data_IF_489866698743
#
_entry.id   IF_489866698743
#
_cell.length_a   1.000
_cell.length_b   1.000
_cell.length_c   1.000
_cell.angle_alpha   90.00
_cell.angle_beta   90.00
_cell.angle_gamma   90.00
#
_symmetry.space_group_name_H-M   'P 1'
#
loop_
_entity.id
_entity.type
_entity.pdbx_description
1 polymer ?
#
# COMPACT_ATOMS: atom_id res chain seq x y z
N UNK A 1 -7.01 -7.27 -19.76
CA UNK A 1 -6.19 -8.10 -19.31
C UNK A 1 -5.73 -7.85 -17.44
N UNK A 2 -6.21 -7.82 -16.52
CA UNK A 2 -5.45 -7.19 -15.42
C UNK A 2 -4.37 -7.09 -14.74
N UNK A 3 -3.93 -6.01 -14.42
CA UNK A 3 -2.76 -5.84 -13.49
C UNK A 3 -2.75 -7.15 -12.50
N UNK A 4 -1.12 -7.45 -12.62
CA UNK A 4 -1.29 -8.72 -11.90
C UNK A 4 -0.47 -8.24 -10.49
N UNK A 5 -0.40 -8.21 -9.53
CA UNK A 5 0.38 -8.42 -8.35
C UNK A 5 1.88 -9.01 -8.32
N UNK A 6 2.79 -8.35 -8.50
CA UNK A 6 4.21 -8.81 -8.11
C UNK A 6 4.62 -9.31 -6.41
N UNK A 7 3.83 -8.91 -6.00
CA UNK A 7 4.35 -9.17 -4.57
C UNK A 7 2.93 -8.61 -3.44
N UNK A 8 2.33 -9.31 -2.58
CA UNK A 8 1.26 -8.74 -1.91
C UNK A 8 1.35 -9.84 -0.80
N UNK A 9 0.27 -9.38 0.73
CA UNK A 9 0.31 -9.84 1.27
C UNK A 9 0.46 -9.03 2.65
N UNK A 10 0.53 -9.33 4.07
CA UNK A 10 0.69 -8.76 5.45
C UNK A 10 2.43 -8.76 5.44
N UNK A 11 2.60 -7.65 6.36
CA UNK A 11 3.95 -7.05 6.87
C UNK A 11 3.61 -6.61 8.07
N UNK A 12 4.64 -6.45 9.27
CA UNK A 12 4.58 -6.17 10.43
C UNK A 12 5.08 -4.96 11.11
N UNK A 13 3.64 -3.77 10.52
CA UNK A 13 4.44 -2.66 10.50
C UNK A 13 3.70 -1.90 11.61
N UNK A 14 4.49 -1.09 12.72
CA UNK A 14 4.23 -0.10 13.86
C UNK A 14 3.06 -0.49 14.75
N UNK A 15 3.04 -2.21 14.49
CA UNK A 15 1.92 -3.06 15.67
C UNK A 15 1.12 -3.56 15.01
N UNK A 16 0.74 -3.13 13.54
CA UNK A 16 -0.16 -3.91 12.37
C UNK A 16 0.36 -5.15 11.83
N UNK A 17 -0.72 -5.99 11.46
CA UNK A 17 -0.13 -6.76 10.29
C UNK A 17 -0.97 -5.81 9.08
N UNK A 18 0.10 -5.07 8.72
CA UNK A 18 -0.64 -4.45 7.57
C UNK A 18 -0.50 -4.72 6.13
N UNK A 19 -1.40 -5.25 5.55
CA UNK A 19 -1.96 -5.51 4.14
C UNK A 19 -1.46 -4.68 3.19
N UNK A 20 -0.57 -4.93 2.35
CA UNK A 20 -0.06 -4.24 1.00
C UNK A 20 -0.02 -5.06 -0.15
N UNK A 21 -0.10 -4.69 -1.55
CA UNK A 21 0.21 -4.78 -2.82
C UNK A 21 1.08 -4.09 -3.86
N UNK A 22 2.17 -4.58 -4.01
CA UNK A 22 2.96 -4.12 -5.11
C UNK A 22 2.79 -4.56 -6.31
N UNK A 23 2.36 -3.68 -7.56
CA UNK A 23 2.45 -3.93 -8.91
C UNK A 23 3.62 -3.47 -9.56
N UNK A 24 4.36 -4.59 -10.31
CA UNK A 24 5.81 -4.09 -11.16
C UNK A 24 6.81 -4.30 -10.22
N UNK A 25 7.77 -4.34 -10.67
CA UNK A 25 9.57 -4.75 -9.96
C UNK A 25 9.96 -3.26 -9.76
N UNK A 26 10.17 -3.21 -7.80
CA UNK A 26 10.93 -2.26 -7.53
C UNK A 26 12.39 -2.30 -7.36
N UNK A 27 12.68 -2.84 -8.72
CA UNK A 27 14.49 -2.55 -8.55
C UNK A 27 14.44 -0.91 -9.26
N UNK A 28 16.21 -0.98 -8.58
CA UNK A 28 16.80 0.26 -8.72
C UNK A 28 16.83 1.04 -10.89
N UNK A 29 15.04 0.87 -11.04
CA UNK A 29 15.00 1.98 -12.45
C UNK A 29 15.39 3.27 -11.86
N UNK A 30 15.58 3.93 -13.10
CA UNK A 30 15.52 5.80 -12.91
C UNK A 30 14.20 5.88 -12.40
N UNK A 31 13.26 5.14 -12.26
CA UNK A 31 11.58 5.34 -12.00
C UNK A 31 11.24 5.20 -10.66
N UNK A 32 10.99 6.20 -10.13
CA UNK A 32 10.86 5.89 -8.45
C UNK A 32 9.54 5.33 -7.99
N UNK A 33 9.29 4.42 -7.33
CA UNK A 33 7.66 3.69 -7.41
C UNK A 33 6.89 4.72 -6.76
N UNK A 34 5.23 4.86 -6.83
CA UNK A 34 4.28 5.67 -6.53
C UNK A 34 3.47 4.41 -5.40
N UNK A 35 3.51 5.12 -4.39
CA UNK A 35 2.92 4.83 -3.22
C UNK A 35 1.19 5.93 -3.68
N UNK A 36 0.10 4.60 -3.48
CA UNK A 36 -1.42 4.90 -3.55
C UNK A 36 -1.38 5.09 -1.96
N UNK A 37 -2.44 5.94 -1.45
CA UNK A 37 -2.69 6.10 -0.20
C UNK A 37 -4.35 6.04 -0.59
N UNK A 38 -5.16 5.02 0.01
CA UNK A 38 -6.57 5.17 -0.23
C UNK A 38 -7.07 6.28 1.20
N UNK A 39 -8.13 6.94 0.53
CA UNK A 39 -8.66 8.02 1.22
C UNK A 39 -9.53 7.39 2.61
N UNK A 40 -10.45 7.83 3.05
CA UNK A 40 -11.53 7.40 4.35
C UNK A 40 -12.13 6.76 3.76
N UNK A 41 -12.83 5.66 4.03
CA UNK A 41 -13.88 4.53 4.20
C UNK A 41 -12.93 3.73 2.27
N UNK A 42 -11.94 3.95 2.17
CA UNK A 42 -11.46 3.12 0.64
C UNK A 42 -10.26 2.23 1.51
N UNK A 43 -10.19 0.79 0.23
CA UNK A 43 -9.05 -0.02 0.48
C UNK A 43 -8.37 -0.22 -0.86
N UNK A 44 -7.11 -0.94 -0.77
CA UNK A 44 -6.35 -1.59 -2.08
C UNK A 44 -7.58 -1.70 -3.08
N UNK A 45 -8.92 -2.26 -3.06
CA UNK A 45 -9.57 -2.43 -4.11
C UNK A 45 -10.16 -1.60 -4.65
N UNK A 46 -10.44 0.11 -4.09
CA UNK A 46 -10.67 1.06 -4.50
C UNK A 46 -9.88 1.76 -5.46
N UNK A 47 -8.52 1.39 -5.12
CA UNK A 47 -7.38 2.06 -6.03
C UNK A 47 -7.10 1.57 -7.40
N UNK A 48 -8.02 0.45 -7.85
CA UNK A 48 -7.53 -0.35 -8.87
C UNK A 48 -7.23 0.19 -10.14
N UNK A 49 -8.22 1.58 -10.63
CA UNK A 49 -8.03 2.14 -11.58
C UNK A 49 -7.01 2.73 -11.88
N UNK A 50 -6.59 3.42 -10.45
CA UNK A 50 -4.99 4.06 -10.42
C UNK A 50 -4.15 3.13 -10.59
N UNK A 51 -4.11 2.03 -9.89
CA UNK A 51 -2.94 1.07 -10.47
C UNK A 51 -2.66 0.49 -11.87
N UNK A 52 -4.29 0.46 -12.26
CA UNK A 52 -3.64 0.09 -14.15
C UNK A 52 -3.63 1.02 -14.96
N UNK A 53 -3.40 2.70 -14.28
CA UNK A 53 -2.89 3.74 -15.47
C UNK A 53 -1.68 3.74 -14.74
N UNK A 54 -0.81 3.07 -13.82
CA UNK A 54 0.65 4.01 -13.54
C UNK A 54 1.49 2.50 -13.72
N UNK A 55 0.58 1.06 -13.72
CA UNK A 55 1.46 -0.20 -13.42
C UNK A 55 2.25 -0.44 -14.66
N UNK A 56 2.08 0.25 -15.73
CA UNK A 56 2.52 -0.01 -17.13
C UNK A 56 3.66 0.70 -17.06
N UNK A 57 3.97 1.79 -16.41
CA UNK A 57 5.10 2.75 -16.50
C UNK A 57 6.43 2.53 -15.32
N UNK A 58 5.51 2.56 -14.13
CA UNK A 58 6.09 2.42 -12.88
C UNK A 58 5.64 1.63 -12.17
N UNK A 59 6.67 1.07 -10.60
CA UNK A 59 6.04 0.46 -9.84
C UNK A 59 5.02 1.15 -9.28
N UNK A 60 3.83 0.34 -8.80
CA UNK A 60 2.82 0.70 -7.59
C UNK A 60 2.56 0.50 -6.64
N UNK A 61 2.89 0.60 -5.23
CA UNK A 61 2.57 -0.05 -4.14
C UNK A 61 1.30 0.80 -3.55
N UNK A 62 0.07 0.02 -3.49
CA UNK A 62 -0.59 -0.04 -1.98
C UNK A 62 -1.28 -0.86 -1.08
N UNK A 63 -1.84 -0.01 -0.01
CA UNK A 63 -1.76 -0.88 1.23
C UNK A 63 -2.80 -0.42 1.95
N UNK A 64 -3.61 -1.11 2.94
CA UNK A 64 -4.96 -1.23 3.99
C UNK A 64 -4.71 -0.13 5.06
N UNK A 65 -4.72 1.01 5.18
CA UNK A 65 -4.92 1.32 6.50
C UNK A 65 -5.42 0.59 7.79
N UNK A 66 -4.68 1.35 8.63
CA UNK A 66 -5.38 0.79 9.93
C UNK A 66 -6.92 0.78 9.96
N UNK A 67 -7.67 -0.40 10.71
CA UNK A 67 -8.89 -0.66 10.21
C UNK A 67 -9.96 -0.43 8.77
N UNK A 68 -8.92 -0.60 7.97
CA UNK A 68 -9.67 -0.87 6.50
C UNK A 68 -9.27 -2.09 5.77
N UNK A 69 -9.73 -2.32 4.86
CA UNK A 69 -9.75 -3.45 3.85
C UNK A 69 -9.55 -4.72 4.72
N UNK A 70 -7.95 -5.39 4.24
CA UNK A 70 -7.44 -6.04 4.80
C UNK A 70 -6.46 -6.39 5.53
N UNK A 71 -6.23 -4.71 6.75
CA UNK A 71 -5.73 -4.49 7.38
C UNK A 71 -6.55 -4.56 9.24
N UNK A 72 -6.72 -5.56 9.86
CA UNK A 72 -7.49 -5.09 11.42
C UNK A 72 -6.95 -3.85 12.04
N UNK A 73 -7.87 -2.91 12.99
CA UNK A 73 -7.89 -2.22 13.64
C UNK A 73 -7.00 -2.96 14.79
N UNK A 74 -6.51 -2.14 15.59
CA UNK A 74 -5.87 -2.21 16.94
C UNK A 74 -5.79 -1.09 17.65
N UNK A 75 -5.53 -1.49 19.12
CA UNK A 75 -5.49 -0.40 20.36
C UNK A 75 -4.45 0.46 20.15
N UNK A 76 -4.61 1.07 19.07
CA UNK A 76 -3.84 2.18 19.01
C UNK A 76 -4.47 3.42 18.60
N UNK A 77 -4.19 4.70 18.48
CA UNK A 77 -4.89 6.08 17.98
C UNK A 77 -4.88 6.02 16.04
N UNK A 78 -6.30 6.09 15.74
CA UNK A 78 -6.42 6.14 14.24
C UNK A 78 -6.17 7.67 13.70
N UNK A 79 -4.76 8.33 13.48
CA UNK A 79 -4.99 9.55 13.60
C UNK A 79 -3.66 9.84 12.29
N UNK A 80 -3.88 10.87 11.31
CA UNK A 80 -2.97 11.12 10.17
C UNK A 80 -1.34 10.88 10.45
N UNK A 81 -1.15 11.76 11.43
CA UNK A 81 0.23 10.65 11.59
C UNK A 81 0.60 9.61 11.85
N UNK A 82 -0.54 8.64 12.97
CA UNK A 82 0.51 7.42 12.28
C UNK A 82 0.29 6.82 11.14
N UNK A 83 -0.54 6.76 10.53
CA UNK A 83 -0.85 6.39 9.07
C UNK A 83 -0.14 7.06 8.08
N UNK A 84 0.63 8.49 8.58
CA UNK A 84 1.68 8.48 7.67
C UNK A 84 3.10 7.55 7.57
N UNK A 85 3.39 7.44 9.29
CA UNK A 85 4.10 6.80 9.56
C UNK A 85 3.99 5.24 9.32
N UNK A 86 3.11 4.34 8.78
CA UNK A 86 2.72 3.00 8.94
C UNK A 86 3.25 3.40 6.93
N UNK A 87 2.89 4.15 6.26
CA UNK A 87 3.63 4.46 4.68
C UNK A 87 4.40 4.78 4.56
N UNK A 88 5.55 5.28 5.67
CA UNK A 88 7.04 5.36 5.79
C UNK A 88 7.26 4.02 6.08
N UNK A 89 7.09 3.31 7.10
CA UNK A 89 7.40 2.31 7.65
C UNK A 89 7.29 1.31 6.11
N UNK A 90 5.92 1.06 6.08
CA UNK A 90 5.92 0.25 4.47
C UNK A 90 7.01 0.77 3.40
N UNK A 91 7.23 1.49 3.26
CA UNK A 91 8.41 2.00 2.13
C UNK A 91 9.57 1.16 2.11
N UNK A 92 10.20 1.58 3.89
CA UNK A 92 11.71 1.24 4.16
C UNK A 92 11.67 -0.99 4.51
N UNK A 93 10.08 -1.44 4.44
CA UNK A 93 10.27 -3.01 4.69
C UNK A 93 9.92 -3.34 3.28
N UNK A 94 9.68 -2.86 1.98
CA UNK A 94 9.40 -2.83 0.86
C UNK A 94 10.91 -2.67 -0.04
#
# INVERSE_FOLDING_TARGET
MGTQTSRSGHLPINGLSLYHEVYGELSASKVPPLLLIPGAFMATESMMSWVSAFAGSRAVIIFDQQGHGRTPDAPRKMSYEQFADDAAELLRAL
#
